data_IF_605544596194
#
_entry.id   IF_605544596194
#
_cell.length_a   1.000
_cell.length_b   1.000
_cell.length_c   1.000
_cell.angle_alpha   90.00
_cell.angle_beta   90.00
_cell.angle_gamma   90.00
#
_symmetry.space_group_name_H-M   'P 1'
#
loop_
_entity.id
_entity.type
_entity.pdbx_description
1 polymer ?
#
# COMPACT_ATOMS: atom_id res chain seq x y z
N UNK A 1 2.65 -17.41 -1.29
CA UNK A 1 2.98 -16.23 -2.09
C UNK A 1 1.69 -15.05 -0.92
N UNK A 2 1.15 -16.12 0.17
CA UNK A 2 -0.16 -15.75 0.26
C UNK A 2 -0.20 -14.02 1.62
N UNK A 3 1.43 -14.40 2.20
CA UNK A 3 1.51 -13.04 3.09
C UNK A 3 1.98 -12.06 2.17
N UNK A 4 2.61 -11.93 1.67
CA UNK A 4 2.71 -10.96 0.47
C UNK A 4 1.67 -10.12 -0.20
N UNK A 5 0.67 -11.23 -0.62
CA UNK A 5 -0.63 -10.65 -1.22
C UNK A 5 -1.60 -9.86 -0.30
N UNK A 6 -1.79 -10.21 1.19
CA UNK A 6 -2.65 -10.01 2.06
C UNK A 6 -2.15 -9.24 2.40
N UNK A 7 -0.65 -8.57 2.54
CA UNK A 7 0.40 -7.32 3.12
C UNK A 7 0.04 -6.22 1.97
N UNK A 8 0.12 -6.60 0.45
CA UNK A 8 -0.51 -5.37 -0.72
C UNK A 8 -1.94 -4.99 -0.18
N UNK A 9 -2.87 -6.28 0.09
CA UNK A 9 -4.61 -5.88 -0.41
C UNK A 9 -4.71 -5.20 1.06
N UNK A 10 -3.45 -5.42 2.51
CA UNK A 10 -4.17 -4.30 3.40
C UNK A 10 -3.93 -3.02 2.83
N UNK A 11 -2.70 -2.42 2.61
CA UNK A 11 -1.84 -1.38 2.24
C UNK A 11 -3.17 -0.45 1.40
N UNK A 12 -3.45 -1.51 0.41
CA UNK A 12 -4.71 -0.60 -0.23
C UNK A 12 -6.09 -0.67 0.29
N UNK A 13 -6.14 -1.74 1.22
CA UNK A 13 -7.33 -1.33 1.96
C UNK A 13 -7.07 -0.08 2.88
N UNK A 14 -5.94 -0.12 3.24
CA UNK A 14 -5.70 1.19 4.44
C UNK A 14 -5.78 3.03 3.83
N UNK A 15 -6.14 2.86 2.23
CA UNK A 15 -6.29 4.00 1.19
C UNK A 15 -5.01 4.58 0.63
N UNK A 16 -3.86 3.46 1.09
CA UNK A 16 -2.49 4.51 0.35
C UNK A 16 -2.24 3.73 -1.17
N UNK A 17 -2.66 4.52 -2.14
CA UNK A 17 -2.25 5.09 -3.34
C UNK A 17 -1.35 5.43 -3.88
N UNK A 18 -0.25 5.00 -5.01
CA UNK A 18 0.31 5.88 -5.56
C UNK A 18 -0.19 6.37 -7.07
N UNK A 19 0.37 7.38 -7.76
CA UNK A 19 -0.50 8.37 -8.65
C UNK A 19 -1.09 6.67 -9.71
N UNK A 20 -0.91 6.58 -10.46
CA UNK A 20 -1.32 5.75 -11.10
C UNK A 20 -2.70 4.90 -10.66
N UNK A 21 -2.74 4.63 -9.49
CA UNK A 21 -4.08 3.30 -8.66
C UNK A 21 -5.16 4.98 -8.43
N UNK A 22 -4.58 6.24 -8.22
CA UNK A 22 -5.67 7.07 -8.03
C UNK A 22 -6.70 7.81 -9.16
N UNK A 23 -8.39 7.15 -9.01
CA UNK A 23 -9.62 7.67 -10.01
C UNK A 23 -10.01 8.63 -8.88
N UNK A 24 -9.81 8.98 -8.06
CA UNK A 24 -10.31 10.30 -7.17
C UNK A 24 -9.77 11.61 -7.26
N UNK A 25 -10.20 12.84 -7.28
CA UNK A 25 -9.63 14.26 -6.91
C UNK A 25 -9.48 14.18 -5.83
N UNK A 26 -8.40 15.04 -5.52
CA UNK A 26 -8.06 15.39 -3.79
C UNK A 26 -7.42 14.36 -2.96
N UNK A 27 -6.89 12.89 -3.34
CA UNK A 27 -6.42 12.29 -2.61
C UNK A 27 -4.62 12.37 -3.07
N UNK A 28 -3.85 12.59 -2.34
CA UNK A 28 -2.46 13.15 -2.12
C UNK A 28 -1.95 11.82 -2.64
N UNK A 29 -1.12 11.19 -3.78
CA UNK A 29 -0.54 10.23 -3.84
C UNK A 29 0.99 9.79 -2.82
N UNK A 30 1.26 8.80 -3.14
CA UNK A 30 2.30 8.10 -2.53
C UNK A 30 3.21 7.65 -3.24
N UNK A 31 4.95 8.42 -3.06
CA UNK A 31 5.86 7.28 -3.75
C UNK A 31 6.31 6.43 -3.87
N UNK A 32 6.89 5.76 -5.09
CA UNK A 32 7.37 4.06 -5.11
C UNK A 32 7.84 3.88 -3.42
N UNK A 33 9.00 4.65 -2.93
CA UNK A 33 9.58 4.21 -1.85
C UNK A 33 8.77 3.82 -0.62
N UNK A 34 7.64 5.33 -0.50
CA UNK A 34 6.42 4.80 0.44
C UNK A 34 5.69 4.13 0.51
N UNK A 35 5.11 3.35 -0.72
CA UNK A 35 4.62 2.54 -0.78
C UNK A 35 5.10 1.32 -0.12
N UNK A 36 6.62 1.20 -0.76
CA UNK A 36 7.55 0.02 -0.47
C UNK A 36 7.82 -0.27 1.15
N UNK A 37 7.48 1.14 1.75
CA UNK A 37 7.62 0.96 3.42
C UNK A 37 6.62 0.86 4.09
N UNK A 38 5.36 1.08 3.33
CA UNK A 38 4.07 0.91 3.63
C UNK A 38 3.68 -0.81 3.92
N UNK A 39 4.25 -1.16 2.66
CA UNK A 39 4.45 -3.10 2.24
C UNK A 39 4.83 -3.60 3.45
N UNK A 40 6.23 -3.31 3.68
CA UNK A 40 7.20 -3.57 4.74
C UNK A 40 6.36 -3.79 6.15
N UNK A 41 5.84 -2.62 6.59
CA UNK A 41 5.53 -2.32 7.87
C UNK A 41 4.21 -3.99 7.87
N UNK A 42 3.35 -3.79 6.74
CA UNK A 42 2.15 -4.29 6.79
C UNK A 42 2.68 -6.04 6.88
N UNK A 43 4.08 -6.57 6.29
CA UNK A 43 4.65 -7.63 6.35
C UNK A 43 4.86 -8.12 7.41
N UNK A 44 6.05 -6.99 8.24
CA UNK A 44 6.44 -7.04 9.74
C UNK A 44 4.98 -7.38 10.76
N UNK A 45 4.08 -6.61 10.47
CA UNK A 45 2.94 -6.93 11.38
C UNK A 45 2.45 -7.80 11.06
N UNK A 46 2.45 -8.58 10.42
CA UNK A 46 1.44 -10.00 9.65
C UNK A 46 2.41 -11.35 10.72
N UNK A 47 3.57 -11.00 11.30
CA UNK A 47 4.57 -11.85 12.11
C UNK A 47 4.17 -12.45 13.03
#
# INVERSE_FOLDING_TARGET
ADRLEQAVEKVLADGVRTADLLGEEGVTPVSTSEMGDAIIAALNASL
#
